data_IF_896741904044
#
_entry.id   IF_896741904044
#
_cell.length_a   1.000
_cell.length_b   1.000
_cell.length_c   1.000
_cell.angle_alpha   90.00
_cell.angle_beta   90.00
_cell.angle_gamma   90.00
#
_symmetry.space_group_name_H-M   'P 1'
#
loop_
_entity.id
_entity.type
_entity.pdbx_description
1 polymer ?
#
# COMPACT_ATOMS: atom_id res chain seq x y z
N UNK A 1 -10.74 1.12 -18.44
CA UNK A 1 -10.20 2.63 -17.47
C UNK A 1 -11.09 3.34 -17.97
N UNK A 2 -11.50 3.99 -18.65
CA UNK A 2 -12.61 5.08 -18.78
C UNK A 2 -13.43 4.86 -18.37
N UNK A 3 -14.80 4.06 -18.08
CA UNK A 3 -15.92 3.62 -17.71
C UNK A 3 -15.64 3.45 -15.72
N UNK A 4 -14.33 2.84 -15.26
CA UNK A 4 -13.72 2.97 -14.37
C UNK A 4 -13.36 4.23 -13.59
N UNK A 5 -12.66 5.18 -14.06
CA UNK A 5 -12.59 6.65 -13.73
C UNK A 5 -13.64 7.65 -13.97
N UNK A 6 -14.45 7.18 -14.97
CA UNK A 6 -15.58 7.93 -15.11
C UNK A 6 -16.82 7.66 -13.50
N UNK A 7 -16.72 6.23 -13.16
CA UNK A 7 -17.92 6.14 -11.96
C UNK A 7 -16.89 6.49 -10.72
N UNK A 8 -15.36 6.54 -10.70
CA UNK A 8 -14.95 7.14 -9.36
C UNK A 8 -15.52 8.57 -9.43
N UNK A 9 -15.08 9.02 -9.92
CA UNK A 9 -15.07 10.88 -10.90
C UNK A 9 -16.82 10.59 -10.49
N UNK A 10 -17.46 10.42 -10.91
CA UNK A 10 -19.17 10.48 -10.37
C UNK A 10 -19.40 10.25 -9.12
N UNK A 11 -18.98 9.57 -8.40
CA UNK A 11 -18.97 9.42 -6.90
C UNK A 11 -18.57 10.46 -6.21
N UNK A 12 -17.12 10.92 -6.47
CA UNK A 12 -16.55 11.65 -5.71
C UNK A 12 -17.72 12.97 -6.49
N UNK A 13 -17.90 13.66 -7.40
CA UNK A 13 -18.37 14.22 -7.68
C UNK A 13 -20.08 14.62 -6.70
N UNK A 14 -20.79 13.68 -6.73
CA UNK A 14 -21.73 13.33 -5.70
C UNK A 14 -21.41 13.77 -4.63
N UNK A 15 -19.84 13.69 -3.70
CA UNK A 15 -19.85 14.46 -2.54
C UNK A 15 -19.77 15.69 -2.25
N UNK A 16 -19.03 16.07 -3.42
CA UNK A 16 -18.76 17.55 -3.41
C UNK A 16 -19.87 18.24 -4.36
N UNK A 17 -21.06 17.80 -4.41
CA UNK A 17 -21.86 18.46 -4.81
C UNK A 17 -22.83 19.51 -3.96
N UNK A 18 -22.81 19.12 -2.47
CA UNK A 18 -22.72 19.99 -1.72
C UNK A 18 -22.06 21.15 -1.71
N UNK A 19 -20.54 21.04 -1.78
CA UNK A 19 -19.86 22.28 -1.69
C UNK A 19 -20.48 23.44 -2.96
N UNK A 20 -20.68 22.53 -4.34
CA UNK A 20 -21.42 23.61 -5.27
C UNK A 20 -22.12 23.77 -5.30
N UNK A 21 -22.92 23.28 -4.24
CA UNK A 21 -24.53 23.93 -4.15
C UNK A 21 -24.40 25.39 -2.91
N UNK A 22 -23.41 25.22 -1.96
CA UNK A 22 -23.03 25.74 -0.95
C UNK A 22 -22.37 27.19 -1.50
N UNK A 23 -21.31 27.06 -2.78
CA UNK A 23 -20.78 28.50 -3.13
C UNK A 23 -21.53 28.78 -4.36
N UNK A 24 -22.49 28.18 -5.30
CA UNK A 24 -23.37 28.51 -5.83
C UNK A 24 -24.65 29.94 -4.88
N UNK A 25 -25.07 28.85 -3.94
CA UNK A 25 -26.07 29.73 -3.11
C UNK A 25 -25.50 30.80 -2.78
N UNK A 26 -23.97 31.14 -2.44
CA UNK A 26 -23.70 31.95 -1.69
C UNK A 26 -23.21 33.24 -2.65
N UNK A 27 -22.46 32.61 -3.93
CA UNK A 27 -22.83 33.09 -4.59
C UNK A 27 -24.12 34.11 -5.50
N UNK A 28 -24.78 33.50 -5.52
CA UNK A 28 -26.54 33.53 -5.63
C UNK A 28 -26.73 34.92 -4.50
N UNK A 29 -26.66 34.72 -3.36
CA UNK A 29 -26.88 35.86 -2.30
C UNK A 29 -25.92 36.99 -2.55
N UNK A 30 -25.09 36.69 -2.44
CA UNK A 30 -23.90 37.96 -2.86
C UNK A 30 -23.67 38.62 -4.05
N UNK A 31 -23.99 38.61 -5.22
CA UNK A 31 -23.55 38.53 -6.81
C UNK A 31 -25.34 39.14 -6.91
N UNK A 32 -26.37 38.36 -6.55
CA UNK A 32 -27.90 38.89 -7.13
C UNK A 32 -28.58 40.50 -7.31
N UNK A 33 -27.32 41.03 -6.54
CA UNK A 33 -28.33 42.51 -6.38
C UNK A 33 -27.77 43.76 -7.19
N UNK A 34 -26.74 43.03 -7.91
CA UNK A 34 -25.60 44.20 -8.34
C UNK A 34 -26.64 44.98 -9.82
N UNK A 35 -26.76 46.40 -9.77
CA UNK A 35 -28.26 46.91 -10.10
C UNK A 35 -27.86 47.24 -11.93
N UNK A 36 -26.25 46.98 -12.35
CA UNK A 36 -26.35 47.14 -13.77
C UNK A 36 -26.25 46.18 -13.89
N UNK A 37 -26.70 45.72 -15.59
CA UNK A 37 -27.39 44.48 -16.22
C UNK A 37 -26.28 44.34 -17.18
N UNK A 38 -25.03 43.69 -16.46
CA UNK A 38 -23.84 43.62 -16.81
C UNK A 38 -23.98 42.06 -17.98
N UNK A 39 -23.10 41.75 -18.64
CA UNK A 39 -23.82 39.93 -19.24
C UNK A 39 -23.00 39.36 -18.20
N UNK A 40 -22.23 39.28 -17.28
CA UNK A 40 -21.68 38.79 -16.61
C UNK A 40 -22.54 38.35 -15.08
N UNK A 41 -23.18 39.10 -14.71
CA UNK A 41 -24.56 39.13 -13.81
C UNK A 41 -25.24 38.51 -14.21
N UNK A 42 -25.92 38.65 -15.79
CA UNK A 42 -26.73 37.29 -15.81
C UNK A 42 -27.07 35.92 -14.96
N UNK A 43 -25.57 35.65 -15.42
CA UNK A 43 -25.33 34.48 -14.58
C UNK A 43 -25.88 33.71 -13.46
N UNK A 44 -25.58 35.08 -12.47
CA UNK A 44 -26.41 35.36 -10.95
C UNK A 44 -27.75 35.38 -10.66
N UNK A 45 -28.12 35.72 -11.69
CA UNK A 45 -30.10 35.78 -11.89
C UNK A 45 -30.76 35.21 -10.91
N UNK A 46 -30.48 34.07 -11.41
CA UNK A 46 -31.22 32.22 -10.92
C UNK A 46 -30.47 31.86 -10.48
N UNK A 47 -31.29 31.17 -9.13
CA UNK A 47 -30.47 29.64 -8.76
C UNK A 47 -29.64 28.96 -9.31
N UNK A 48 -30.56 27.97 -10.55
CA UNK A 48 -29.76 27.24 -11.59
C UNK A 48 -28.81 27.62 -12.26
N UNK A 49 -28.85 28.99 -13.01
CA UNK A 49 -27.82 29.69 -13.51
C UNK A 49 -26.22 29.78 -12.42
N UNK A 50 -26.60 30.25 -11.28
CA UNK A 50 -25.72 30.13 -10.92
C UNK A 50 -24.84 28.85 -10.38
N UNK A 51 -25.51 27.80 -10.46
CA UNK A 51 -25.31 26.48 -10.31
C UNK A 51 -24.27 25.83 -11.22
N UNK A 52 -24.70 26.34 -12.67
CA UNK A 52 -23.92 26.10 -13.79
C UNK A 52 -22.63 27.00 -13.73
N UNK A 53 -22.29 28.43 -13.36
CA UNK A 53 -21.93 29.38 -12.94
C UNK A 53 -20.72 28.74 -12.26
N UNK A 54 -20.82 28.50 -11.29
CA UNK A 54 -20.19 28.03 -10.08
C UNK A 54 -19.19 26.42 -10.78
N UNK A 55 -20.47 25.76 -11.50
CA UNK A 55 -19.70 24.17 -11.99
C UNK A 55 -18.54 24.59 -13.34
N UNK A 56 -18.61 25.98 -13.76
CA UNK A 56 -18.08 26.45 -14.91
C UNK A 56 -16.40 27.18 -14.25
N UNK A 57 -17.07 27.72 -13.31
CA UNK A 57 -16.06 28.01 -12.27
C UNK A 57 -15.00 27.24 -11.48
N UNK A 58 -15.52 26.30 -11.50
CA UNK A 58 -14.99 25.10 -11.41
C UNK A 58 -13.91 24.78 -12.18
N UNK A 59 -14.00 24.47 -13.09
CA UNK A 59 -13.06 23.97 -14.37
C UNK A 59 -11.87 25.24 -14.57
N UNK A 60 -11.88 26.07 -14.04
CA UNK A 60 -10.93 27.49 -13.61
C UNK A 60 -11.04 28.51 -14.41
N UNK A 61 -12.49 28.67 -15.32
CA UNK A 61 -13.17 30.10 -15.96
C UNK A 61 -13.56 31.03 -15.09
N UNK A 62 -12.78 31.48 -14.60
CA UNK A 62 -13.35 32.44 -13.67
C UNK A 62 -12.58 34.06 -14.11
N UNK A 63 -13.92 34.60 -14.53
CA UNK A 63 -13.50 35.97 -14.89
C UNK A 63 -14.19 37.17 -13.84
N UNK A 64 -12.65 37.01 -13.30
CA UNK A 64 -12.29 37.83 -12.22
C UNK A 64 -12.49 39.79 -12.66
N UNK A 65 -12.58 40.13 -13.75
CA UNK A 65 -12.39 41.39 -13.68
C UNK A 65 -13.43 41.93 -14.31
N UNK A 66 -14.58 41.13 -14.65
CA UNK A 66 -15.85 41.39 -15.42
C UNK A 66 -16.91 41.23 -14.18
N UNK A 67 -16.25 40.51 -13.13
CA UNK A 67 -17.66 39.63 -12.24
C UNK A 67 -17.13 40.22 -10.82
N UNK A 68 -15.93 40.65 -10.51
CA UNK A 68 -15.53 41.16 -9.56
C UNK A 68 -14.56 42.83 -9.41
N UNK A 69 -13.80 42.73 -10.49
CA UNK A 69 -13.57 44.24 -10.73
C UNK A 69 -14.17 45.24 -10.86
N UNK A 70 -14.66 45.23 -11.81
CA UNK A 70 -15.64 46.31 -12.34
C UNK A 70 -17.17 47.01 -11.42
N UNK A 71 -17.38 45.93 -11.07
CA UNK A 71 -18.75 46.29 -9.40
C UNK A 71 -18.33 47.01 -8.56
N UNK A 72 -16.48 46.55 -8.28
CA UNK A 72 -16.02 47.05 -7.22
C UNK A 72 -15.29 48.71 -7.27
N UNK A 73 -15.26 49.01 -8.70
CA UNK A 73 -14.81 50.42 -8.64
C UNK A 73 -16.28 51.78 -9.28
N UNK A 74 -17.73 50.83 -9.69
CA UNK A 74 -18.56 51.47 -10.07
C UNK A 74 -19.95 51.87 -8.42
N UNK A 75 -19.12 50.51 -7.20
CA UNK A 75 -19.84 50.91 -6.20
C UNK A 75 -21.28 50.37 -6.22
N UNK A 76 -21.44 49.47 -7.40
CA UNK A 76 -22.54 48.54 -7.37
C UNK A 76 -22.51 46.98 -6.74
N UNK A 77 -21.57 46.84 -6.03
CA UNK A 77 -21.46 46.07 -5.00
C UNK A 77 -21.80 45.40 -3.62
N UNK A 78 -22.88 45.51 -3.17
CA UNK A 78 -23.47 45.30 -2.25
C UNK A 78 -22.58 45.24 -0.82
N UNK A 79 -21.54 44.18 -0.86
CA UNK A 79 -20.86 43.54 0.25
C UNK A 79 -19.29 43.32 -0.24
N UNK A 80 -18.90 44.08 -0.59
CA UNK A 80 -17.76 44.18 -1.31
C UNK A 80 -16.55 43.09 0.13
N UNK A 81 -16.14 42.91 0.66
CA UNK A 81 -15.21 42.42 1.83
C UNK A 81 -16.00 41.25 2.03
N UNK A 82 -17.18 40.92 1.95
CA UNK A 82 -17.88 39.35 2.12
C UNK A 82 -17.32 38.40 0.37
N UNK A 83 -17.69 39.32 -0.60
CA UNK A 83 -17.61 38.78 -1.49
C UNK A 83 -16.20 38.40 -1.78
N UNK A 84 -14.97 39.54 -1.50
CA UNK A 84 -13.57 38.93 -1.87
C UNK A 84 -13.05 37.79 -0.92
N UNK A 85 -13.47 37.39 0.28
CA UNK A 85 -13.22 36.54 1.51
C UNK A 85 -14.08 35.75 0.60
N UNK A 86 -15.19 35.34 0.37
CA UNK A 86 -15.96 34.02 -0.12
C UNK A 86 -14.93 33.59 -1.64
N UNK A 87 -14.70 34.14 -2.36
CA UNK A 87 -14.30 33.96 -3.69
C UNK A 87 -12.56 33.44 -3.04
N UNK A 88 -11.78 33.98 -2.39
CA UNK A 88 -10.40 33.86 -2.08
C UNK A 88 -11.04 32.76 -1.73
N UNK A 89 -11.66 31.82 -0.62
CA UNK A 89 -11.92 30.10 -0.12
C UNK A 89 -12.15 29.63 -1.05
N UNK A 90 -13.27 30.24 -2.22
CA UNK A 90 -13.85 29.47 -3.33
C UNK A 90 -12.69 28.76 -4.34
N UNK A 91 -11.48 30.10 -4.57
CA UNK A 91 -10.04 29.60 -5.26
C UNK A 91 -9.46 28.67 -4.40
N UNK A 92 -9.35 28.68 -3.75
CA UNK A 92 -8.41 27.23 -3.19
C UNK A 92 -9.09 26.02 -2.78
N UNK A 93 -10.18 26.16 -2.39
CA UNK A 93 -11.47 24.85 -2.13
C UNK A 93 -11.28 24.34 -3.58
N UNK A 94 -11.59 25.27 -4.64
CA UNK A 94 -12.43 24.26 -5.59
C UNK A 94 -11.57 24.19 -6.84
N UNK A 95 -10.90 25.18 -7.61
CA UNK A 95 -9.89 25.05 -9.05
C UNK A 95 -8.63 24.35 -8.46
N UNK A 96 -8.32 24.18 -7.19
CA UNK A 96 -6.89 23.93 -7.00
C UNK A 96 -7.08 22.32 -6.09
N UNK A 97 -7.83 22.64 -5.08
CA UNK A 97 -7.47 21.52 -3.96
C UNK A 97 -8.67 20.57 -5.24
N UNK A 98 -9.99 20.48 -4.87
CA UNK A 98 -10.40 19.67 -5.53
C UNK A 98 -10.74 19.19 -7.30
N UNK A 99 -9.79 19.56 -8.14
CA UNK A 99 -8.65 19.53 -9.71
C UNK A 99 -7.85 18.71 -8.95
N UNK A 100 -7.04 19.27 -7.88
CA UNK A 100 -5.67 18.14 -7.90
C UNK A 100 -6.51 16.74 -7.13
N UNK A 101 -7.29 16.97 -6.29
CA UNK A 101 -7.77 15.90 -5.67
C UNK A 101 -8.58 14.87 -7.01
N UNK A 102 -9.15 14.83 -7.61
CA UNK A 102 -10.01 14.44 -9.46
C UNK A 102 -8.84 14.08 -9.70
N UNK A 103 -7.75 15.09 -10.14
CA UNK A 103 -6.65 14.53 -10.75
C UNK A 103 -5.99 13.54 -10.12
N UNK A 104 -5.60 13.51 -9.04
CA UNK A 104 -4.64 12.27 -7.76
C UNK A 104 -5.47 11.13 -7.66
N UNK A 105 -6.80 10.86 -7.53
CA UNK A 105 -7.84 9.66 -8.18
C UNK A 105 -7.53 9.05 -9.11
N UNK A 106 -7.77 9.43 -10.18
CA UNK A 106 -7.97 9.35 -11.56
C UNK A 106 -6.17 8.53 -11.50
N UNK A 107 -4.92 9.59 -10.98
CA UNK A 107 -4.16 8.60 -11.50
C UNK A 107 -3.58 7.40 -10.59
N UNK A 108 -4.50 7.70 -8.79
CA UNK A 108 -4.30 6.24 -8.26
C UNK A 108 -5.07 4.89 -9.11
N UNK A 109 -6.33 5.51 -9.57
CA UNK A 109 -7.25 4.21 -10.30
C UNK A 109 -6.74 4.13 -11.73
N UNK A 110 -5.44 4.79 -12.55
CA UNK A 110 -4.96 4.77 -13.79
C UNK A 110 -3.98 3.50 -13.16
N UNK A 111 -3.39 3.80 -12.62
CA UNK A 111 -2.33 2.71 -11.99
C UNK A 111 -2.15 1.21 -11.44
N UNK A 112 -3.74 1.68 -10.74
CA UNK A 112 -4.24 0.23 -10.29
C UNK A 112 -4.91 -1.01 -11.57
N UNK A 113 -5.03 -0.06 -12.27
CA UNK A 113 -5.88 -0.69 -13.76
C UNK A 113 -4.59 -1.17 -14.38
N UNK A 114 -3.43 -0.18 -14.21
CA UNK A 114 -2.36 -0.56 -15.53
C UNK A 114 -1.94 -1.81 -15.40
N UNK A 115 -1.61 -1.98 -13.78
CA UNK A 115 -1.29 -3.38 -13.39
C UNK A 115 -2.12 -4.61 -13.40
N UNK A 116 -3.29 -4.00 -13.44
CA UNK A 116 -4.21 -5.93 -13.98
C UNK A 116 -4.63 -5.60 -15.06
N UNK A 117 -3.92 -4.59 -16.48
CA UNK A 117 -4.70 -4.06 -17.56
C UNK A 117 -4.57 -5.99 -18.29
N UNK A 118 -3.64 -6.10 -18.22
CA UNK A 118 -2.85 -7.58 -19.34
C UNK A 118 -3.68 -8.26 -19.23
N UNK A 119 -3.63 -8.58 -17.57
CA UNK A 119 -4.50 -10.03 -16.81
C UNK A 119 -6.40 -9.46 -17.88
N UNK A 120 -7.07 -8.35 -17.01
CA UNK A 120 -8.08 -8.05 -17.97
C UNK A 120 -8.01 -8.20 -18.85
N UNK A 121 -7.61 -8.00 -19.82
CA UNK A 121 -7.24 -7.82 -21.58
C UNK A 121 -7.64 -9.41 -21.60
N UNK A 122 -6.40 -10.28 -21.64
CA UNK A 122 -6.73 -11.80 -21.46
C UNK A 122 -8.09 -12.32 -21.22
N UNK A 123 -8.45 -11.87 -20.27
CA UNK A 123 -9.53 -12.41 -19.31
C UNK A 123 -11.27 -11.70 -20.14
N UNK A 124 -10.40 -10.99 -20.99
CA UNK A 124 -11.67 -10.38 -21.68
C UNK A 124 -11.87 -11.29 -22.70
N UNK A 125 -10.89 -11.63 -23.84
CA UNK A 125 -10.72 -12.14 -24.67
C UNK A 125 -11.11 -13.97 -24.04
N UNK A 126 -10.61 -14.15 -23.28
CA UNK A 126 -10.95 -15.49 -23.16
C UNK A 126 -12.44 -15.87 -22.66
N UNK A 127 -12.84 -14.95 -22.22
CA UNK A 127 -15.00 -14.46 -21.86
C UNK A 127 -15.04 -14.72 -23.49
N UNK A 128 -15.22 -13.98 -24.43
CA UNK A 128 -15.50 -13.22 -25.54
C UNK A 128 -15.29 -14.68 -26.33
N UNK A 129 -14.07 -15.42 -26.25
CA UNK A 129 -14.22 -16.76 -26.86
C UNK A 129 -14.68 -18.14 -26.67
N UNK A 130 -15.35 -18.07 -25.28
CA UNK A 130 -16.40 -18.82 -24.41
C UNK A 130 -17.79 -18.93 -24.96
N UNK A 131 -18.09 -17.48 -24.99
CA UNK A 131 -19.43 -16.67 -25.00
C UNK A 131 -19.73 -17.04 -26.78
N UNK A 132 -18.74 -16.81 -27.47
CA UNK A 132 -19.08 -17.10 -28.98
C UNK A 132 -19.02 -18.47 -29.37
N UNK A 133 -18.09 -19.51 -28.42
CA UNK A 133 -17.61 -20.68 -28.32
C UNK A 133 -19.51 -21.63 -28.20
N UNK A 134 -19.78 -20.63 -27.39
CA UNK A 134 -21.72 -21.50 -26.55
C UNK A 134 -22.72 -21.13 -27.36
N UNK A 135 -22.22 -20.14 -28.68
CA UNK A 135 -23.41 -19.59 -29.46
C UNK A 135 -23.33 -20.03 -30.37
N UNK A 136 -22.08 -20.96 -31.07
CA UNK A 136 -21.91 -21.52 -32.40
C UNK A 136 -22.31 -23.04 -32.08
N UNK A 137 -23.07 -23.42 -33.91
CA UNK A 137 -23.72 -24.52 -33.62
C UNK A 137 -22.55 -25.58 -33.68
N UNK A 138 -22.66 -26.58 -33.14
CA UNK A 138 -21.33 -28.08 -33.00
C UNK A 138 -20.79 -28.43 -33.80
N UNK A 139 -21.60 -28.29 -35.16
CA UNK A 139 -20.78 -28.76 -36.56
C UNK A 139 -19.96 -28.16 -36.97
N UNK A 140 -19.70 -26.75 -36.56
CA UNK A 140 -19.11 -25.72 -37.01
C UNK A 140 -17.66 -25.95 -36.14
N UNK A 141 -18.01 -25.79 -35.14
CA UNK A 141 -16.77 -26.12 -33.53
C UNK A 141 -16.15 -27.30 -34.17
N UNK A 142 -16.50 -28.46 -34.40
CA UNK A 142 -15.79 -29.44 -34.73
C UNK A 142 -15.11 -29.41 -35.88
N UNK A 143 -15.56 -29.03 -37.08
CA UNK A 143 -14.84 -28.30 -38.38
C UNK A 143 -13.88 -27.51 -38.30
N UNK A 144 -13.64 -26.53 -37.24
CA UNK A 144 -12.80 -25.38 -36.95
C UNK A 144 -11.86 -25.80 -35.77
N UNK A 145 -12.23 -26.91 -34.70
CA UNK A 145 -10.95 -26.85 -33.89
C UNK A 145 -10.21 -27.55 -34.11
N UNK A 146 -8.86 -27.32 -33.96
CA UNK A 146 -7.63 -28.13 -33.93
C UNK A 146 -6.64 -28.03 -33.18
N UNK A 147 -6.49 -29.40 -32.69
CA UNK A 147 -5.76 -29.53 -31.33
C UNK A 147 -4.45 -28.97 -31.35
N UNK A 148 -3.12 -28.98 -32.58
CA UNK A 148 -2.06 -28.77 -32.81
C UNK A 148 -2.03 -28.11 -33.61
N UNK A 149 -1.19 -26.53 -33.67
CA UNK A 149 -0.74 -26.02 -34.15
C UNK A 149 1.05 -25.48 -34.84
N UNK A 150 1.56 -26.41 -35.71
CA UNK A 150 2.96 -26.21 -36.06
C UNK A 150 3.02 -24.72 -36.54
N UNK A 151 4.00 -23.94 -35.98
CA UNK A 151 4.71 -22.59 -36.47
C UNK A 151 5.60 -22.77 -37.09
N UNK A 152 6.19 -21.93 -38.15
CA UNK A 152 7.41 -21.83 -38.46
C UNK A 152 7.61 -20.58 -38.42
N UNK A 153 8.30 -20.52 -37.19
CA UNK A 153 8.76 -19.00 -37.41
C UNK A 153 9.89 -18.07 -38.28
N UNK A 154 10.28 -19.32 -39.64
CA UNK A 154 11.02 -18.17 -40.29
C UNK A 154 10.59 -18.47 -41.64
N UNK A 155 9.46 -18.80 -41.78
CA UNK A 155 8.33 -19.03 -42.90
C UNK A 155 7.09 -17.93 -43.19
N UNK A 156 7.22 -16.60 -43.67
CA UNK A 156 5.96 -15.78 -43.57
C UNK A 156 4.98 -16.01 -44.46
N UNK A 157 5.03 -17.30 -45.59
CA UNK A 157 3.96 -17.64 -46.76
C UNK A 157 2.78 -18.12 -46.25
N UNK A 158 1.80 -17.20 -46.02
CA UNK A 158 0.22 -16.96 -46.07
C UNK A 158 0.22 -17.36 -47.58
N UNK A 159 -0.51 -18.56 -47.76
CA UNK A 159 -1.61 -19.17 -49.06
C UNK A 159 -2.21 -17.97 -49.83
N UNK A 160 -2.96 -17.33 -48.80
CA UNK A 160 -4.04 -16.48 -49.51
C UNK A 160 -2.97 -14.79 -49.30
N UNK A 161 -2.65 -13.89 -50.79
CA UNK A 161 -1.98 -12.73 -50.56
C UNK A 161 -2.53 -11.79 -50.07
N UNK A 162 -2.37 -10.72 -50.88
CA UNK A 162 -2.60 -9.45 -50.33
C UNK A 162 -4.28 -9.23 -49.24
N UNK A 163 -5.44 -9.79 -49.64
CA UNK A 163 -6.31 -9.63 -48.96
C UNK A 163 -6.30 -10.36 -47.12
N UNK A 164 -5.53 -11.28 -47.06
CA UNK A 164 -5.43 -11.95 -45.98
C UNK A 164 -4.12 -10.46 -45.14
N UNK A 165 -3.25 -9.96 -45.88
CA UNK A 165 -2.48 -9.09 -45.08
C UNK A 165 -3.23 -7.75 -45.08
N UNK A 166 -4.53 -7.48 -45.90
CA UNK A 166 -5.25 -6.48 -45.75
C UNK A 166 -5.88 -6.80 -44.53
N UNK A 167 -6.61 -8.20 -44.64
CA UNK A 167 -7.40 -8.52 -43.13
C UNK A 167 -6.68 -9.00 -41.94
N UNK A 168 -5.84 -9.43 -42.33
CA UNK A 168 -4.89 -9.75 -41.01
C UNK A 168 -4.86 -8.49 -40.65
N UNK A 169 -4.24 -7.37 -40.71
CA UNK A 169 -4.08 -5.62 -40.38
C UNK A 169 -5.48 -4.99 -39.96
N UNK A 170 -6.70 -5.28 -40.12
CA UNK A 170 -7.25 -4.65 -40.00
C UNK A 170 -8.59 -5.95 -38.59
N UNK A 171 -8.45 -6.76 -38.82
CA UNK A 171 -9.12 -8.11 -37.87
C UNK A 171 -8.21 -8.59 -37.40
N UNK A 172 -6.70 -9.02 -36.86
CA UNK A 172 -5.33 -9.09 -36.18
C UNK A 172 -4.99 -7.61 -35.27
N UNK A 173 -5.28 -7.74 -34.09
CA UNK A 173 -4.47 -7.01 -33.74
C UNK A 173 -3.77 -5.91 -33.68
N UNK A 174 -3.67 -4.33 -33.87
CA UNK A 174 -2.65 -3.36 -33.36
C UNK A 174 -1.63 -4.15 -32.46
N UNK A 175 -1.46 -5.40 -31.99
CA UNK A 175 -0.78 -5.94 -30.56
C UNK A 175 0.33 -7.16 -30.54
N UNK A 176 -0.27 -7.76 -32.19
CA UNK A 176 1.14 -8.26 -32.04
C UNK A 176 2.75 -8.02 -31.82
N UNK A 177 2.67 -6.46 -32.36
CA UNK A 177 3.73 -5.55 -32.24
C UNK A 177 4.45 -5.55 -30.78
N UNK A 178 3.76 -5.93 -30.10
CA UNK A 178 4.24 -4.93 -28.21
C UNK A 178 5.65 -5.52 -27.72
N UNK A 179 6.44 -5.96 -28.63
CA UNK A 179 7.74 -6.23 -28.42
C UNK A 179 8.29 -4.86 -27.62
N UNK A 180 7.29 -3.72 -27.65
CA UNK A 180 8.31 -2.16 -27.21
C UNK A 180 7.61 -2.15 -25.46
N UNK A 181 6.26 -3.29 -25.52
CA UNK A 181 5.77 -3.13 -24.19
C UNK A 181 6.45 -3.48 -23.05
N UNK A 182 7.58 -3.77 -23.34
CA UNK A 182 8.69 -4.92 -22.28
C UNK A 182 9.12 -4.40 -21.20
N UNK A 183 8.90 -2.90 -21.14
CA UNK A 183 9.49 -2.06 -20.20
C UNK A 183 8.47 -2.33 -18.44
N UNK A 184 7.30 -2.57 -18.95
CA UNK A 184 5.94 -2.32 -18.13
C UNK A 184 5.94 -3.94 -17.37
N UNK A 185 6.15 -5.05 -18.46
CA UNK A 185 6.24 -6.36 -17.68
C UNK A 185 7.40 -6.85 -16.90
N UNK A 186 8.13 -5.45 -17.22
CA UNK A 186 9.73 -6.03 -16.37
C UNK A 186 9.18 -5.91 -15.00
N UNK A 187 8.52 -4.37 -14.48
CA UNK A 187 8.51 -3.99 -13.46
C UNK A 187 7.30 -4.84 -12.56
N UNK A 188 6.45 -5.24 -13.22
CA UNK A 188 4.96 -5.90 -12.49
C UNK A 188 5.61 -7.25 -12.19
N UNK A 189 6.70 -8.00 -12.83
CA UNK A 189 7.02 -9.29 -12.90
C UNK A 189 8.04 -9.22 -11.82
N UNK A 190 8.44 -8.56 -11.00
CA UNK A 190 9.58 -7.79 -10.29
C UNK A 190 9.07 -7.77 -8.72
N UNK A 191 8.04 -7.29 -8.67
CA UNK A 191 7.58 -7.49 -7.31
C UNK A 191 6.59 -8.35 -6.62
N UNK A 192 5.90 -9.55 -7.78
CA UNK A 192 5.93 -10.44 -7.35
C UNK A 192 6.78 -11.81 -7.13
N UNK A 193 7.72 -11.49 -8.05
CA UNK A 193 9.09 -12.49 -7.66
C UNK A 193 9.45 -12.64 -6.41
N UNK A 194 9.50 -11.12 -6.22
CA UNK A 194 10.21 -10.96 -4.42
C UNK A 194 9.50 -11.18 -3.72
N UNK A 195 8.05 -11.30 -3.84
CA UNK A 195 7.37 -11.87 -3.18
C UNK A 195 7.43 -13.42 -2.95
N UNK A 196 7.19 -14.20 -3.94
CA UNK A 196 7.14 -15.78 -3.85
C UNK A 196 9.19 -16.18 -3.43
N UNK A 197 10.19 -15.44 -3.61
CA UNK A 197 11.03 -15.81 -2.95
C UNK A 197 11.25 -15.65 -1.70
N UNK A 198 10.44 -14.08 -1.26
CA UNK A 198 10.27 -13.96 0.31
C UNK A 198 9.87 -15.27 1.07
N UNK A 199 8.89 -15.32 0.52
CA UNK A 199 8.10 -16.92 0.87
C UNK A 199 8.51 -18.11 0.83
N UNK A 200 9.70 -18.43 -0.68
CA UNK A 200 10.50 -19.62 -0.25
C UNK A 200 11.46 -19.44 0.98
N UNK A 201 11.81 -18.37 0.83
CA UNK A 201 13.00 -18.00 2.03
C UNK A 201 12.61 -17.96 3.76
N UNK A 202 11.01 -18.00 4.00
CA UNK A 202 10.18 -17.72 5.02
C UNK A 202 10.05 -19.30 5.42
N UNK A 203 9.83 -20.51 3.93
CA UNK A 203 9.43 -21.74 4.74
C UNK A 203 10.93 -22.27 5.06
N UNK A 204 11.86 -22.23 4.38
CA UNK A 204 13.18 -22.00 4.82
C UNK A 204 13.89 -22.11 5.45
N UNK A 205 13.47 -20.82 6.36
CA UNK A 205 13.82 -20.70 7.97
C UNK A 205 13.17 -21.38 8.73
N UNK A 206 11.06 -21.37 8.17
CA UNK A 206 10.93 -22.64 9.13
C UNK A 206 11.20 -23.78 9.37
N UNK A 207 11.92 -24.62 8.39
CA UNK A 207 12.13 -26.06 8.27
C UNK A 207 13.60 -25.66 9.37
N UNK A 208 14.60 -24.68 9.07
CA UNK A 208 15.50 -24.67 9.99
C UNK A 208 15.19 -24.36 11.71
N UNK A 209 14.16 -23.62 11.81
CA UNK A 209 13.94 -23.65 12.87
C UNK A 209 13.32 -24.67 13.52
N UNK A 210 12.56 -25.68 12.71
CA UNK A 210 12.56 -26.68 13.32
C UNK A 210 13.36 -28.01 13.77
N UNK A 211 14.50 -27.97 12.80
CA UNK A 211 16.17 -28.59 12.78
C UNK A 211 16.39 -28.32 14.14
N UNK A 212 16.47 -26.63 14.28
CA UNK A 212 17.36 -26.13 15.16
C UNK A 212 16.71 -27.11 16.53
N UNK A 213 15.44 -27.21 16.89
CA UNK A 213 14.78 -27.47 18.14
C UNK A 213 14.62 -28.89 18.36
N UNK A 214 14.94 -29.94 17.35
CA UNK A 214 15.04 -31.55 17.16
C UNK A 214 16.06 -31.53 17.82
N UNK A 215 17.48 -30.53 17.11
CA UNK A 215 18.72 -30.22 17.91
C UNK A 215 18.85 -30.19 19.06
N UNK A 216 18.09 -29.11 19.81
CA UNK A 216 18.40 -28.82 20.75
C UNK A 216 17.98 -29.88 21.99
N UNK A 217 16.60 -30.49 21.49
CA UNK A 217 16.06 -31.39 22.17
C UNK A 217 17.44 -32.44 22.48
N UNK A 218 17.70 -33.02 21.31
CA UNK A 218 18.75 -34.09 21.48
C UNK A 218 19.82 -33.98 22.00
N UNK A 219 20.27 -32.77 22.12
CA UNK A 219 21.36 -31.92 23.06
C UNK A 219 20.83 -31.86 24.41
N UNK A 220 19.47 -31.91 24.62
CA UNK A 220 19.21 -32.23 26.02
C UNK A 220 19.74 -33.39 26.46
N UNK A 221 18.83 -34.57 25.60
CA UNK A 221 18.48 -35.89 26.07
C UNK A 221 20.48 -36.45 26.18
N UNK A 222 21.44 -35.62 25.16
CA UNK A 222 22.64 -36.18 25.26
C UNK A 222 23.10 -35.22 26.50
N UNK A 223 22.87 -34.63 27.07
CA UNK A 223 23.73 -34.29 28.62
C UNK A 223 22.60 -35.10 29.84
N UNK A 224 21.73 -35.51 29.31
CA UNK A 224 20.68 -36.50 30.39
C UNK A 224 21.85 -37.50 30.40
N UNK A 225 21.78 -38.76 29.24
CA UNK A 225 22.59 -39.31 29.32
C UNK A 225 24.07 -39.53 29.45
N UNK A 226 24.71 -38.80 29.44
CA UNK A 226 25.73 -37.97 29.45
C UNK A 226 26.06 -37.92 30.91
N UNK A 227 25.93 -39.00 31.87
CA UNK A 227 25.74 -38.73 33.41
C UNK A 227 26.89 -38.02 33.80
N UNK A 228 26.98 -36.81 33.37
CA UNK A 228 27.84 -35.78 33.87
C UNK A 228 27.73 -35.71 35.44
N UNK A 229 28.32 -36.37 35.71
CA UNK A 229 28.17 -36.39 37.56
C UNK A 229 28.81 -34.75 37.50
N UNK A 230 28.48 -33.64 38.22
CA UNK A 230 28.87 -32.50 37.89
C UNK A 230 29.58 -33.42 39.59
N UNK A 231 30.95 -33.27 39.37
CA UNK A 231 31.77 -33.54 40.62
C UNK A 231 31.31 -33.26 41.59
N UNK A 232 30.60 -31.71 41.80
CA UNK A 232 29.54 -31.25 43.11
C UNK A 232 28.88 -32.58 44.03
N UNK A 233 28.42 -33.39 43.44
CA UNK A 233 27.79 -34.70 44.30
C UNK A 233 28.62 -35.78 45.07
N UNK A 234 29.87 -35.82 44.45
CA UNK A 234 30.81 -36.47 45.03
C UNK A 234 31.54 -36.44 46.30
N UNK A 235 31.23 -35.00 46.72
CA UNK A 235 31.57 -34.81 47.82
C UNK A 235 30.32 -34.29 48.71
N UNK A 236 29.72 -35.33 49.17
CA UNK A 236 29.39 -35.57 50.54
C UNK A 236 29.14 -37.00 51.65
N UNK A 237 30.15 -38.16 51.75
CA UNK A 237 30.35 -38.88 52.33
C UNK A 237 31.55 -38.48 53.45
N UNK A 238 31.51 -37.84 54.97
CA UNK A 238 31.95 -37.96 56.16
C UNK A 238 32.14 -36.42 56.34
N UNK A 239 31.53 -36.23 57.32
CA UNK A 239 31.86 -35.56 58.53
C UNK A 239 30.86 -36.29 59.81
N UNK A 240 31.57 -36.83 61.11
CA UNK A 240 30.82 -37.35 61.75
C UNK A 240 29.69 -36.12 62.99
N UNK A 241 28.15 -36.24 62.72
CA UNK A 241 27.53 -35.50 63.74
C UNK A 241 27.66 -35.59 65.12
N UNK A 242 29.27 -35.70 65.39
CA UNK A 242 29.07 -36.05 67.05
C UNK A 242 29.63 -34.61 67.78
N UNK A 243 30.03 -33.31 66.99
CA UNK A 243 30.72 -32.40 67.55
C UNK A 243 30.15 -30.89 67.22
N UNK A 244 28.80 -31.13 66.95
CA UNK A 244 27.71 -30.01 66.62
C UNK A 244 27.04 -29.84 68.08
N UNK A 245 27.13 -31.01 68.86
CA UNK A 245 25.70 -30.55 70.17
C UNK A 245 26.44 -29.81 71.18
N UNK A 246 27.38 -28.43 70.88
CA UNK A 246 27.80 -27.83 71.70
C UNK A 246 27.39 -25.93 72.03
N UNK A 247 26.49 -25.76 71.02
CA UNK A 247 26.22 -24.14 70.41
C UNK A 247 24.71 -24.04 70.43
N UNK A 248 23.51 -24.72 71.13
CA UNK A 248 22.34 -24.35 70.79
C UNK A 248 22.36 -23.77 72.35
N UNK A 249 21.46 -22.27 71.90
CA UNK A 249 21.89 -21.21 72.48
C UNK A 249 21.35 -19.81 71.39
N UNK A 250 20.44 -19.05 71.97
CA UNK A 250 19.78 -17.95 71.76
C UNK A 250 19.32 -17.07 70.51
N UNK A 251 18.27 -17.15 69.29
CA UNK A 251 17.53 -16.06 69.53
C UNK A 251 18.04 -15.49 67.94
N UNK A 252 17.07 -15.14 67.27
CA UNK A 252 16.51 -13.54 66.61
C UNK A 252 17.80 -13.94 65.31
N UNK A 253 16.84 -13.36 64.03
CA UNK A 253 17.01 -12.91 62.73
C UNK A 253 18.10 -12.98 62.26
N UNK A 254 18.73 -13.13 60.77
CA UNK A 254 19.64 -12.63 60.43
C UNK A 254 18.99 -13.16 58.85
N UNK A 255 18.61 -11.86 58.12
CA UNK A 255 19.45 -11.29 56.98
C UNK A 255 20.86 -12.03 56.58
N UNK A 256 21.30 -12.83 56.64
CA UNK A 256 22.66 -12.33 55.98
C UNK A 256 22.83 -13.34 54.23
N UNK A 257 22.44 -13.17 53.31
CA UNK A 257 23.43 -13.50 51.90
C UNK A 257 23.57 -15.23 51.91
N UNK A 258 22.41 -15.94 51.03
CA UNK A 258 22.20 -17.22 51.12
C UNK A 258 23.77 -17.53 49.80
N UNK A 259 24.39 -16.40 49.37
CA UNK A 259 25.41 -16.72 48.35
C UNK A 259 26.87 -16.31 49.02
N UNK A 260 27.52 -17.57 50.06
CA UNK A 260 29.05 -17.06 50.47
C UNK A 260 29.37 -18.29 50.64
N UNK A 261 29.78 -19.04 49.30
CA UNK A 261 30.58 -20.02 49.03
C UNK A 261 31.58 -20.11 50.21
N UNK A 262 32.56 -21.37 51.20
CA UNK A 262 33.33 -21.36 51.79
C UNK A 262 34.74 -21.37 50.70
N UNK A 263 34.78 -21.37 49.36
CA UNK A 263 35.62 -21.37 48.88
C UNK A 263 36.17 -19.60 48.54
N UNK A 264 34.91 -18.64 48.36
CA UNK A 264 35.53 -17.27 48.09
C UNK A 264 36.59 -16.79 49.39
N UNK A 265 35.87 -17.25 50.97
CA UNK A 265 37.10 -17.13 51.85
C UNK A 265 38.15 -17.34 51.81
N UNK A 266 38.67 -18.63 51.30
CA UNK A 266 40.17 -19.28 51.25
C UNK A 266 40.96 -18.16 50.63
N UNK A 267 40.11 -18.13 49.13
CA UNK A 267 40.96 -16.90 48.35
C UNK A 267 41.23 -15.63 48.67
N UNK A 268 40.19 -14.77 49.76
CA UNK A 268 40.64 -13.93 50.23
C UNK A 268 41.36 -13.46 51.42
N UNK A 269 41.68 -15.32 52.26
CA UNK A 269 42.23 -14.90 53.46
C UNK A 269 44.12 -15.13 52.83
N UNK A 270 43.87 -15.53 51.49
CA UNK A 270 45.36 -15.71 51.43
C UNK A 270 46.00 -14.79 50.47
N UNK A 271 45.15 -13.43 49.81
CA UNK A 271 45.64 -12.43 49.11
C UNK A 271 45.89 -11.48 50.06
N UNK A 272 45.33 -11.36 51.35
CA UNK A 272 45.61 -10.52 52.42
C UNK A 272 46.93 -10.86 53.73
N UNK A 273 47.59 -12.06 52.94
CA UNK A 273 49.15 -12.30 53.63
C UNK A 273 50.25 -11.46 53.11
N UNK A 274 49.63 -11.45 51.94
CA UNK A 274 51.05 -11.23 50.95
C UNK A 274 51.47 -9.62 50.86
N UNK A 275 50.61 -8.52 51.98
CA UNK A 275 50.64 -7.06 51.93
C UNK A 275 51.38 -6.70 52.97
N UNK A 276 52.13 -7.50 54.26
CA UNK A 276 52.76 -7.55 55.30
C UNK A 276 54.06 -7.38 55.66
N UNK A 277 54.67 -7.46 54.26
CA UNK A 277 56.32 -7.53 54.11
C UNK A 277 56.69 -6.71 53.52
N UNK A 278 56.53 -5.26 52.61
CA UNK A 278 57.53 -4.25 52.92
C UNK A 278 57.02 -3.18 52.94
N UNK A 279 57.73 -2.84 53.93
CA UNK A 279 57.56 -0.81 55.00
C UNK A 279 58.74 -1.37 55.75
N UNK A 280 59.85 -1.52 55.60
CA UNK A 280 60.94 -0.60 56.32
C UNK A 280 61.29 0.46 55.56
#
# INVERSE_FOLDING_TARGET
>A
MFLEILQTLIKVLIVFSILIIAFGLAFYILLSKVSEPQVNHLSFSSIPMSLVRTFSMMLGEMDFVGTYVQPFHVGDLPFPFPSFVILCLFMILMPILLMNLLIGLAVGDIESVRRNAQLKRLAMQVVLHTELERKLPQMWLEMVDKMELIEYPNEKKCKLGFLDSVLRKWFCNPFTDDYKGGIDYVLENTEDYVAVELEKQKRKLRDIGTALDTQHQLLRLIVQKMEIKTEADDVDEGVPTSDLKAASGLLTSNRSSRWSSPRIRKKLGATLSFNKSIGK
#
